data_IF_174160168036
#
_entry.id   IF_174160168036
#
_cell.length_a   1.000
_cell.length_b   1.000
_cell.length_c   1.000
_cell.angle_alpha   90.00
_cell.angle_beta   90.00
_cell.angle_gamma   90.00
#
_symmetry.space_group_name_H-M   'P 1'
#
loop_
_entity.id
_entity.type
_entity.pdbx_description
1 polymer ?
#
# COMPACT_ATOMS: atom_id res chain seq x y z
N UNK A 1 7.63 12.15 31.52
CA UNK A 1 8.12 12.43 30.27
C UNK A 1 7.19 11.75 28.57
N UNK A 2 6.70 10.91 28.92
CA UNK A 2 5.59 9.38 27.99
C UNK A 2 4.67 10.70 27.36
N UNK A 3 3.66 11.51 27.95
CA UNK A 3 2.68 12.44 28.01
C UNK A 3 3.20 14.03 27.30
N UNK A 4 3.95 13.89 27.16
CA UNK A 4 4.86 15.33 26.87
C UNK A 4 4.67 15.37 25.11
N UNK A 5 3.66 16.68 25.18
CA UNK A 5 3.54 16.99 23.77
C UNK A 5 1.39 16.85 23.44
N UNK A 6 1.19 16.06 24.88
CA UNK A 6 -0.18 16.13 24.98
C UNK A 6 -1.42 17.04 25.09
N UNK A 7 -1.98 17.02 24.29
CA UNK A 7 -3.31 18.70 24.22
C UNK A 7 -3.80 18.81 25.81
N UNK A 8 -3.26 19.95 26.02
CA UNK A 8 -4.36 20.40 27.65
C UNK A 8 -4.12 19.36 28.98
N UNK A 9 -5.35 19.45 29.37
CA UNK A 9 -4.43 18.54 30.84
C UNK A 9 -4.40 16.75 30.75
N UNK A 10 -4.22 16.69 29.30
CA UNK A 10 -3.68 14.96 28.61
C UNK A 10 -1.87 14.97 29.04
N UNK A 11 -1.31 16.18 29.32
CA UNK A 11 0.17 16.34 28.95
C UNK A 11 0.49 16.96 30.45
N UNK A 12 -0.61 17.45 31.30
CA UNK A 12 -0.55 18.21 32.70
C UNK A 12 -0.70 17.23 33.92
N UNK A 13 -2.21 16.56 33.78
CA UNK A 13 -2.57 16.00 35.12
C UNK A 13 -1.97 14.45 35.35
N UNK A 14 -1.90 14.03 35.77
CA UNK A 14 -1.21 13.36 36.58
C UNK A 14 -1.68 11.62 35.89
N UNK A 15 -3.35 11.30 36.53
CA UNK A 15 -4.47 10.71 36.20
C UNK A 15 -4.55 10.54 34.89
N UNK A 16 -5.19 12.05 34.25
CA UNK A 16 -5.41 11.82 32.58
C UNK A 16 -4.31 11.72 31.63
N UNK A 17 -3.25 12.03 32.04
CA UNK A 17 -2.02 11.35 31.07
C UNK A 17 -1.42 10.26 31.57
N UNK A 18 -2.04 9.50 32.43
CA UNK A 18 -1.68 8.26 32.78
C UNK A 18 -2.60 7.14 31.52
N UNK A 19 -4.09 7.85 31.80
CA UNK A 19 -4.64 7.01 30.95
C UNK A 19 -4.62 7.05 29.67
N UNK A 20 -4.77 8.56 28.81
CA UNK A 20 -4.03 8.81 27.55
C UNK A 20 -3.11 8.27 27.04
N UNK A 21 -1.97 7.80 27.64
CA UNK A 21 -0.59 7.01 27.31
C UNK A 21 -1.20 5.46 27.24
N UNK A 22 -1.80 4.75 28.11
CA UNK A 22 -2.34 3.50 28.13
C UNK A 22 -2.91 3.36 26.66
N UNK A 23 -4.12 3.95 26.71
CA UNK A 23 -4.93 4.11 25.04
C UNK A 23 -3.86 4.24 23.81
N UNK A 24 -2.49 5.15 24.03
CA UNK A 24 -1.91 5.32 23.03
C UNK A 24 -1.16 3.92 22.70
N UNK A 25 -0.71 3.56 23.78
CA UNK A 25 0.11 2.36 23.60
C UNK A 25 -0.69 1.27 22.84
N UNK A 26 -2.08 1.05 23.54
CA UNK A 26 -2.57 -0.06 22.84
C UNK A 26 -2.74 -0.07 21.45
N UNK A 27 -3.13 1.92 21.03
CA UNK A 27 -3.54 1.65 19.69
C UNK A 27 -2.17 1.52 18.64
N UNK A 28 -0.69 2.02 19.40
CA UNK A 28 0.32 1.83 18.85
C UNK A 28 0.86 0.30 18.66
N UNK A 29 0.37 -0.28 19.85
CA UNK A 29 0.12 -1.49 19.21
C UNK A 29 -0.55 -2.83 18.28
N UNK A 30 -1.50 -1.88 17.88
CA UNK A 30 -2.74 -2.20 17.11
C UNK A 30 -2.40 -1.76 15.45
N UNK A 31 -1.75 -0.12 15.52
CA UNK A 31 -1.73 0.24 14.03
C UNK A 31 -0.18 -0.29 13.87
N UNK A 32 0.50 -0.78 14.70
CA UNK A 32 2.11 -1.22 13.88
C UNK A 32 1.59 -2.45 12.87
N UNK A 33 0.41 -2.84 13.75
CA UNK A 33 0.23 -4.66 12.79
C UNK A 33 -0.83 -4.27 11.96
N UNK A 34 -1.41 -3.28 11.48
CA UNK A 34 -1.87 -2.59 10.36
C UNK A 34 -1.40 -1.90 9.44
N UNK A 35 -0.51 -1.03 9.68
CA UNK A 35 0.39 -0.68 8.85
C UNK A 35 0.90 -1.40 7.71
N UNK A 36 1.42 -2.96 7.80
CA UNK A 36 1.54 -3.71 7.19
C UNK A 36 0.20 -3.43 5.80
N UNK A 37 -0.65 -3.38 6.18
CA UNK A 37 -2.14 -3.58 5.28
C UNK A 37 -2.07 -2.59 4.83
N UNK A 38 -2.05 -0.80 5.51
CA UNK A 38 -2.16 0.36 5.00
C UNK A 38 -1.04 0.45 3.73
N UNK A 39 -0.08 0.28 3.71
CA UNK A 39 1.14 0.34 3.02
C UNK A 39 0.76 -0.62 1.38
N UNK A 40 0.36 -1.62 1.82
CA UNK A 40 -0.29 -2.67 0.88
C UNK A 40 -1.54 -1.95 -0.44
N UNK A 41 -2.49 -1.49 0.72
CA UNK A 41 -3.27 -0.94 0.53
C UNK A 41 -2.99 0.51 -0.59
N UNK A 42 -2.35 1.50 -0.22
CA UNK A 42 -1.40 2.54 -1.00
C UNK A 42 -0.62 1.55 -1.74
N UNK A 43 0.23 0.85 -1.85
CA UNK A 43 0.92 0.38 -3.53
C UNK A 43 -0.17 -0.21 -4.20
N UNK A 44 -1.15 -0.66 -4.06
CA UNK A 44 -2.64 -1.11 -5.02
C UNK A 44 -2.82 0.26 -5.32
N UNK A 45 -3.36 0.94 -4.57
CA UNK A 45 -3.90 2.06 -5.46
C UNK A 45 -2.87 2.75 -6.66
N UNK A 46 -1.78 2.71 -5.78
CA UNK A 46 -0.39 3.90 -6.98
C UNK A 46 -0.56 2.57 -8.63
N UNK A 47 -0.63 1.61 -8.45
CA UNK A 47 -0.44 0.26 -9.56
C UNK A 47 -1.45 0.70 -10.29
N UNK A 48 -2.49 0.57 -9.26
CA UNK A 48 -4.42 0.96 -9.94
C UNK A 48 -3.99 1.80 -11.25
N UNK A 49 -3.95 2.89 -10.60
CA UNK A 49 -3.53 4.15 -11.55
C UNK A 49 -2.64 3.84 -12.23
N UNK A 50 -1.92 3.54 -12.30
CA UNK A 50 -0.87 3.63 -13.27
C UNK A 50 -1.11 2.86 -14.93
N UNK A 51 -1.81 1.41 -14.43
CA UNK A 51 -2.30 0.54 -15.05
C UNK A 51 -3.71 1.14 -16.11
N UNK A 52 -4.38 1.78 -15.07
CA UNK A 52 -5.43 2.63 -15.54
C UNK A 52 -4.73 3.52 -16.73
N UNK A 53 -3.95 4.37 -16.55
CA UNK A 53 -3.77 4.95 -17.54
C UNK A 53 -3.15 4.54 -19.28
N UNK A 54 -2.62 3.25 -18.80
CA UNK A 54 -2.55 2.42 -20.06
C UNK A 54 -3.47 1.67 -20.32
N UNK A 55 -5.42 1.47 -19.66
CA UNK A 55 -6.40 0.59 -20.06
C UNK A 55 -6.43 -0.45 -19.32
N UNK A 56 -5.63 -0.90 -18.39
CA UNK A 56 -5.73 -2.22 -18.00
C UNK A 56 -5.88 -2.62 -16.50
N UNK A 57 -7.13 -2.97 -16.24
CA UNK A 57 -7.09 -2.86 -14.59
C UNK A 57 -6.45 -3.74 -13.87
N UNK A 58 -6.31 -3.23 -12.38
CA UNK A 58 -5.40 -3.89 -11.61
C UNK A 58 -5.25 -5.13 -11.74
N UNK A 59 -6.50 -5.97 -11.55
CA UNK A 59 -7.04 -7.53 -11.54
C UNK A 59 -5.88 -8.24 -12.83
N UNK A 60 -6.78 -7.77 -13.74
CA UNK A 60 -5.88 -8.27 -15.38
C UNK A 60 -4.82 -8.39 -15.23
N UNK A 61 -4.01 -7.10 -14.77
CA UNK A 61 -2.04 -6.75 -14.51
C UNK A 61 -1.61 -8.06 -14.33
N UNK A 62 -2.08 -8.29 -12.69
CA UNK A 62 -2.09 -9.27 -11.86
C UNK A 62 -1.85 -10.35 -12.39
N UNK A 63 -3.05 -10.58 -12.38
CA UNK A 63 -3.25 -11.96 -13.69
C UNK A 63 -2.31 -11.91 -14.49
N UNK A 64 -2.13 -11.28 -15.70
CA UNK A 64 -1.30 -11.76 -16.95
C UNK A 64 -0.05 -11.35 -15.89
N UNK A 65 0.80 -11.11 -15.29
CA UNK A 65 2.11 -10.84 -14.35
C UNK A 65 2.22 -12.28 -14.05
N UNK A 66 1.45 -13.50 -13.56
CA UNK A 66 0.90 -14.18 -13.06
C UNK A 66 1.24 -15.10 -13.82
N UNK A 67 0.34 -15.52 -14.70
CA UNK A 67 0.38 -15.73 -16.26
C UNK A 67 1.79 -15.93 -17.10
N UNK A 68 2.31 -14.66 -17.24
CA UNK A 68 3.55 -14.23 -17.58
C UNK A 68 4.80 -14.98 -16.87
N UNK A 69 5.13 -15.38 -15.75
CA UNK A 69 5.88 -16.42 -15.03
C UNK A 69 6.38 -14.84 -13.93
N UNK A 70 5.92 -13.76 -14.12
CA UNK A 70 7.03 -12.92 -13.28
C UNK A 70 6.58 -12.43 -11.96
N UNK A 71 7.33 -12.74 -10.85
CA UNK A 71 7.10 -12.92 -9.58
C UNK A 71 7.75 -11.48 -8.86
N UNK A 72 7.17 -10.39 -8.76
CA UNK A 72 7.40 -8.73 -8.36
C UNK A 72 6.53 -9.01 -7.14
N UNK A 73 6.92 -8.09 -5.93
CA UNK A 73 6.74 -7.71 -5.09
C UNK A 73 5.68 -6.50 -5.55
N UNK A 74 4.47 -6.12 -4.68
CA UNK A 74 3.61 -4.34 -4.40
C UNK A 74 4.24 -3.67 -4.24
N UNK A 75 5.45 -3.70 -3.55
CA UNK A 75 6.15 -2.62 -3.25
C UNK A 75 6.54 -2.24 -4.46
N UNK A 76 7.97 -2.86 -5.19
CA UNK A 76 8.79 -2.50 -6.61
C UNK A 76 7.78 -2.07 -7.16
N UNK A 77 6.66 -3.14 -7.97
CA UNK A 77 5.76 -2.75 -8.60
C UNK A 77 5.48 -0.72 -8.48
N UNK A 78 4.94 -0.77 -7.29
CA UNK A 78 4.58 0.41 -7.14
C UNK A 78 5.55 1.80 -7.09
N UNK A 79 7.10 1.29 -6.41
CA UNK A 79 7.92 2.08 -7.04
C UNK A 79 8.40 2.13 -8.63
N UNK A 80 8.62 0.90 -9.42
CA UNK A 80 8.69 1.43 -10.60
C UNK A 80 7.55 2.17 -11.50
N UNK A 81 6.37 1.70 -10.95
CA UNK A 81 5.52 2.87 -11.58
C UNK A 81 5.61 4.36 -11.28
N UNK A 82 6.60 4.97 -10.06
CA UNK A 82 6.85 6.38 -10.08
C UNK A 82 8.08 6.80 -10.52
N UNK A 83 8.78 5.91 -10.27
CA UNK A 83 10.38 6.30 -10.81
C UNK A 83 10.48 5.91 -12.24
N UNK A 84 10.26 5.07 -12.62
CA UNK A 84 10.52 4.43 -13.65
C UNK A 84 9.15 4.32 -14.75
N UNK A 85 8.45 4.88 -15.21
CA UNK A 85 7.53 4.65 -16.30
C UNK A 85 7.33 3.79 -17.32
N UNK A 86 8.39 4.14 -17.85
CA UNK A 86 8.88 3.64 -19.31
C UNK A 86 9.17 1.69 -18.76
N UNK A 87 9.56 1.43 -18.03
CA UNK A 87 9.83 -0.30 -17.61
C UNK A 87 8.82 -0.61 -17.33
N UNK A 88 7.97 0.50 -16.82
CA UNK A 88 6.12 -0.01 -15.64
C UNK A 88 5.37 -0.46 -17.48
N UNK A 89 5.58 0.25 -18.43
CA UNK A 89 5.00 -0.27 -19.63
C UNK A 89 5.59 -0.74 -19.94
N UNK A 90 6.74 -1.07 -20.13
CA UNK A 90 7.19 -2.80 -20.91
C UNK A 90 6.39 -4.03 -20.14
N UNK A 91 6.38 -4.03 -18.54
CA UNK A 91 5.79 -4.96 -17.87
C UNK A 91 4.22 -5.06 -18.05
N UNK A 92 4.00 -3.44 -18.31
CA UNK A 92 2.25 -3.91 -18.57
C UNK A 92 1.89 -4.47 -20.08
N UNK A 93 2.76 -4.10 -21.16
CA UNK A 93 2.69 -4.78 -22.28
C UNK A 93 3.06 -6.88 -22.11
N UNK A 94 3.94 -6.85 -21.34
CA UNK A 94 3.87 -8.48 -21.30
C UNK A 94 3.05 -8.86 -20.68
N UNK A 95 2.36 -8.40 -19.77
CA UNK A 95 1.53 -9.00 -19.05
C UNK A 95 -0.04 -9.19 -19.90
N UNK A 96 0.08 -7.94 -20.82
CA UNK A 96 -0.95 -7.64 -21.78
C UNK A 96 -1.22 -9.59 -22.69
N UNK A 97 0.29 -9.11 -23.12
CA UNK A 97 1.09 -10.72 -23.70
C UNK A 97 0.46 -12.08 -23.46
N UNK A 98 0.17 -11.74 -22.11
CA UNK A 98 0.11 -13.62 -21.32
C UNK A 98 -1.71 -13.62 -20.79
N UNK A 99 -1.97 -12.92 -20.97
CA UNK A 99 -3.74 -12.53 -20.64
C UNK A 99 -4.32 -13.29 -22.14
N UNK A 100 -4.82 -14.58 -21.29
CA UNK A 100 -5.82 -14.70 -22.81
C UNK A 100 -6.86 -14.26 -23.52
N UNK A 101 -7.69 -14.19 -24.32
CA UNK A 101 -8.02 -13.91 -25.05
C UNK A 101 -9.62 -13.60 -23.96
N UNK A 102 -10.64 -12.40 -24.43
CA UNK A 102 -11.66 -11.72 -23.04
C UNK A 102 -12.53 -13.52 -23.50
N UNK A 103 -13.38 -14.18 -22.33
CA UNK A 103 -14.23 -15.02 -22.75
C UNK A 103 -15.41 -14.35 -23.20
N UNK A 104 -15.94 -14.52 -24.33
CA UNK A 104 -17.15 -13.81 -24.88
C UNK A 104 -18.53 -13.73 -24.44
#
# INVERSE_FOLDING_TARGET
RAARGYWGGRGRLFKTAKESVLKAMVHAYAHRKDRKHDFRRLWITRISAATRAEGVSYSQFMHGLELAGVTINRKALSNMAIEDPAAFKALIARAREALPAPAA
#
